data_IF_685358753501
#
_entry.id   IF_685358753501
#
_cell.length_a   1.000
_cell.length_b   1.000
_cell.length_c   1.000
_cell.angle_alpha   90.00
_cell.angle_beta   90.00
_cell.angle_gamma   90.00
#
_symmetry.space_group_name_H-M   'P 1'
#
loop_
_entity.id
_entity.type
_entity.pdbx_description
1 polymer ?
#
# COMPACT_ATOMS: atom_id res chain seq x y z
N UNK A 1 62.67 -11.04 38.02
CA UNK A 1 62.50 -9.79 37.21
C UNK A 1 61.39 -11.22 36.15
N UNK A 2 59.85 -10.87 36.68
CA UNK A 2 59.07 -11.89 36.14
C UNK A 2 58.62 -10.49 35.24
N UNK A 3 58.08 -11.07 33.74
CA UNK A 3 57.81 -10.65 32.43
C UNK A 3 56.47 -10.20 32.80
N UNK A 4 55.30 -10.00 32.87
CA UNK A 4 54.00 -9.80 32.35
C UNK A 4 53.57 -9.80 31.11
N UNK A 5 53.09 -10.56 30.22
CA UNK A 5 52.96 -10.52 29.42
C UNK A 5 51.06 -10.48 29.06
N UNK A 6 51.08 -9.17 28.77
CA UNK A 6 49.52 -8.67 28.44
C UNK A 6 48.96 -9.00 27.08
N UNK A 7 47.94 -9.87 26.98
CA UNK A 7 47.41 -10.47 26.02
C UNK A 7 46.05 -9.55 25.52
N UNK A 8 46.54 -8.67 24.89
CA UNK A 8 45.45 -7.90 24.14
C UNK A 8 44.66 -8.87 22.71
N UNK A 9 43.30 -9.24 24.18
CA UNK A 9 42.04 -9.48 23.23
C UNK A 9 41.68 -8.54 22.01
N UNK A 10 42.02 -8.52 20.90
CA UNK A 10 41.11 -7.53 19.54
C UNK A 10 40.32 -8.59 19.44
N UNK A 11 38.95 -8.18 20.13
CA UNK A 11 37.31 -8.50 19.64
C UNK A 11 37.51 -8.02 18.38
N UNK A 12 37.60 -8.74 16.75
CA UNK A 12 36.84 -8.38 15.53
C UNK A 12 35.35 -8.37 15.82
N UNK A 13 35.27 -7.03 16.23
CA UNK A 13 33.79 -6.45 15.51
C UNK A 13 33.53 -6.85 13.81
N UNK A 14 32.96 -7.84 13.52
CA UNK A 14 32.49 -8.24 12.28
C UNK A 14 31.20 -7.33 12.08
N UNK A 15 31.77 -6.00 11.72
CA UNK A 15 30.58 -5.14 10.99
C UNK A 15 30.05 -5.82 10.19
N UNK A 16 29.08 -6.82 10.28
CA UNK A 16 27.88 -7.44 9.45
C UNK A 16 27.52 -6.39 8.49
N UNK A 17 28.00 -6.68 7.19
CA UNK A 17 27.09 -5.86 5.98
C UNK A 17 25.74 -6.28 6.44
N UNK A 18 25.27 -4.39 6.86
CA UNK A 18 23.78 -4.11 6.31
C UNK A 18 23.01 -5.04 5.48
N UNK A 19 22.02 -5.64 5.50
CA UNK A 19 20.98 -6.35 4.91
C UNK A 19 20.65 -5.33 4.03
N UNK A 20 20.42 -5.78 2.84
CA UNK A 20 19.59 -4.85 1.68
C UNK A 20 18.12 -4.58 2.20
N UNK A 21 17.28 -3.72 1.49
CA UNK A 21 16.40 -3.56 1.68
C UNK A 21 15.50 -4.40 0.72
N UNK A 22 14.02 -4.85 1.52
CA UNK A 22 13.56 -5.93 0.77
C UNK A 22 13.02 -5.25 -0.51
N UNK A 23 12.95 -6.02 -1.73
CA UNK A 23 11.70 -5.73 -2.69
C UNK A 23 10.63 -5.77 -2.44
N UNK A 24 9.26 -5.69 -3.47
CA UNK A 24 8.04 -6.05 -3.17
C UNK A 24 7.98 -7.18 -4.01
N UNK A 25 7.20 -8.22 -3.42
CA UNK A 25 7.18 -9.55 -4.22
C UNK A 25 5.84 -9.68 -4.45
N UNK A 26 4.47 -9.37 -3.30
CA UNK A 26 3.03 -9.25 -3.91
C UNK A 26 2.33 -8.71 -2.70
N UNK A 27 1.04 -8.49 -3.47
CA UNK A 27 0.11 -8.43 -2.55
C UNK A 27 -1.11 -9.83 -2.60
N UNK A 28 -1.07 -9.96 -1.39
CA UNK A 28 -2.41 -11.16 -1.17
C UNK A 28 -3.77 -10.45 -1.07
N UNK A 29 -4.52 -10.94 -1.51
CA UNK A 29 -6.23 -11.49 -1.53
C UNK A 29 -6.33 -12.29 -1.10
N UNK A 30 -7.81 -12.05 -0.60
CA UNK A 30 -8.89 -13.86 -0.40
C UNK A 30 -9.86 -13.20 -1.63
N UNK A 31 -10.30 -14.43 -1.72
CA UNK A 31 -11.26 -13.83 -2.84
C UNK A 31 -11.87 -15.13 -3.16
N UNK A 32 -13.56 -15.23 -3.49
CA UNK A 32 -14.52 -15.95 -3.14
C UNK A 32 -14.34 -16.97 -5.17
N UNK A 33 -13.93 -16.61 -5.83
CA UNK A 33 -13.37 -17.36 -7.27
C UNK A 33 -12.37 -15.92 -7.58
N UNK A 34 -10.91 -16.90 -7.38
CA UNK A 34 -9.85 -16.39 -7.80
C UNK A 34 -9.73 -16.00 -9.50
N UNK A 35 -10.49 -16.95 -9.81
CA UNK A 35 -10.20 -16.87 -11.91
C UNK A 35 -10.88 -15.92 -12.04
N UNK A 36 -11.86 -15.63 -11.68
CA UNK A 36 -12.85 -14.75 -12.04
C UNK A 36 -12.20 -12.78 -11.52
N UNK A 37 -11.64 -12.79 -10.47
CA UNK A 37 -10.73 -11.90 -10.06
C UNK A 37 -9.60 -12.06 -11.28
N UNK A 38 -8.75 -12.88 -11.30
CA UNK A 38 -7.64 -12.61 -12.61
C UNK A 38 -8.14 -12.19 -13.63
N UNK A 39 -9.59 -12.78 -14.04
CA UNK A 39 -10.04 -12.42 -15.58
C UNK A 39 -10.45 -10.78 -15.44
N UNK A 40 -10.68 -10.40 -14.56
CA UNK A 40 -11.20 -8.97 -14.07
C UNK A 40 -10.07 -8.20 -14.29
N UNK A 41 -8.80 -8.21 -13.45
CA UNK A 41 -7.74 -7.83 -13.59
C UNK A 41 -7.34 -7.76 -14.79
N UNK A 42 -6.68 -8.72 -15.77
CA UNK A 42 -5.99 -8.83 -16.84
C UNK A 42 -6.99 -7.89 -17.98
N UNK A 43 -8.48 -8.04 -17.88
CA UNK A 43 -9.02 -7.47 -18.63
C UNK A 43 -8.64 -5.88 -18.54
N UNK A 44 -8.70 -5.01 -17.56
CA UNK A 44 -8.97 -3.70 -17.24
C UNK A 44 -7.47 -3.51 -17.27
N UNK A 45 -6.36 -3.95 -16.54
CA UNK A 45 -4.97 -4.01 -17.13
C UNK A 45 -3.93 -5.18 -17.76
N UNK A 46 -4.41 -4.65 -19.22
CA UNK A 46 -3.59 -5.08 -20.19
C UNK A 46 -2.09 -5.32 -20.06
N UNK A 47 -1.47 -4.80 -18.96
CA UNK A 47 -0.51 -4.83 -18.99
C UNK A 47 -0.18 -6.01 -17.49
N UNK A 48 -0.79 -6.45 -17.05
CA UNK A 48 -1.19 -7.35 -16.34
C UNK A 48 -1.71 -8.99 -16.84
N UNK A 49 -0.60 -9.63 -16.71
CA UNK A 49 -0.58 -11.35 -16.89
C UNK A 49 -1.13 -11.89 -16.46
N UNK A 50 -1.82 -13.45 -16.43
CA UNK A 50 -2.15 -14.39 -16.38
C UNK A 50 -0.63 -15.32 -15.67
N UNK A 51 -1.03 -15.67 -14.48
CA UNK A 51 0.59 -16.44 -14.14
C UNK A 51 0.19 -17.53 -13.06
N UNK A 52 1.33 -18.48 -12.74
CA UNK A 52 1.01 -19.43 -11.57
C UNK A 52 2.15 -18.65 -10.53
N UNK A 53 1.82 -19.22 -9.50
CA UNK A 53 2.80 -18.63 -8.08
C UNK A 53 2.35 -19.93 -6.75
N UNK A 54 3.91 -21.09 -6.62
CA UNK A 54 3.24 -21.84 -5.39
C UNK A 54 2.47 -22.78 -5.83
N UNK A 55 1.93 -22.79 -7.63
CA UNK A 55 1.24 -23.73 -7.86
C UNK A 55 -0.24 -23.53 -7.77
N UNK A 56 -0.34 -22.26 -7.20
CA UNK A 56 -1.29 -21.78 -7.46
C UNK A 56 -1.77 -20.84 -8.44
N UNK A 57 -2.93 -20.35 -8.89
CA UNK A 57 -3.47 -19.09 -10.34
C UNK A 57 -2.90 -17.85 -9.28
N UNK A 58 -2.20 -16.72 -10.27
CA UNK A 58 -1.74 -15.14 -10.11
C UNK A 58 -1.68 -14.62 -11.03
N UNK A 59 -1.98 -13.51 -10.63
CA UNK A 59 -1.60 -12.36 -11.57
C UNK A 59 -0.05 -11.78 -11.62
N UNK A 60 0.56 -11.06 -12.68
CA UNK A 60 1.72 -10.85 -12.75
C UNK A 60 2.08 -9.30 -13.47
N UNK A 61 2.40 -8.16 -12.90
CA UNK A 61 2.75 -6.87 -13.67
C UNK A 61 3.68 -6.74 -13.12
N UNK A 62 4.93 -7.38 -14.26
CA UNK A 62 6.25 -6.78 -14.46
C UNK A 62 6.63 -7.79 -13.13
N UNK A 63 7.79 -7.47 -12.22
CA UNK A 63 8.23 -7.89 -11.21
C UNK A 63 6.80 -8.52 -9.91
N UNK A 64 5.63 -7.89 -9.61
CA UNK A 64 5.00 -7.73 -8.64
C UNK A 64 4.02 -9.15 -8.92
N UNK A 65 3.27 -9.54 -7.96
CA UNK A 65 2.67 -10.38 -8.02
C UNK A 65 1.15 -10.23 -7.48
N UNK A 66 -0.01 -10.62 -7.90
CA UNK A 66 -0.88 -10.50 -7.27
C UNK A 66 -1.60 -12.35 -6.71
N UNK A 67 -1.56 -12.62 -5.41
CA UNK A 67 -1.80 -13.80 -5.46
C UNK A 67 -3.25 -13.74 -4.67
N UNK A 68 -4.35 -15.06 -4.56
CA UNK A 68 -4.81 -15.25 -4.23
C UNK A 68 -5.06 -16.51 -3.08
N UNK A 69 -5.87 -16.10 -1.96
CA UNK A 69 -6.50 -17.92 -1.54
C UNK A 69 -8.37 -17.56 -1.84
N UNK A 70 -8.02 -18.89 -2.62
CA UNK A 70 -9.48 -19.37 -2.27
C UNK A 70 -10.54 -19.48 -1.44
N UNK A 71 -11.48 -18.53 -0.81
CA UNK A 71 -12.35 -18.55 0.47
C UNK A 71 -13.83 -18.84 0.02
N UNK A 72 -14.74 -19.39 0.90
CA UNK A 72 -16.23 -19.78 0.92
C UNK A 72 -17.17 -18.63 0.83
N UNK A 73 -17.19 -17.73 1.60
CA UNK A 73 -17.85 -16.53 1.82
C UNK A 73 -16.89 -15.40 1.24
N UNK A 74 -17.37 -14.04 0.75
CA UNK A 74 -16.87 -13.19 0.77
C UNK A 74 -15.91 -12.23 1.53
N UNK A 75 -14.38 -11.94 1.94
CA UNK A 75 -13.34 -12.03 2.84
C UNK A 75 -14.05 -10.85 3.39
N UNK A 76 -14.02 -10.45 4.96
CA UNK A 76 -15.01 -9.19 5.43
C UNK A 76 -13.55 -7.85 4.66
N UNK A 77 -14.44 -7.18 5.04
CA UNK A 77 -13.83 -5.69 4.44
C UNK A 77 -13.66 -4.44 6.02
N UNK A 78 -14.57 -5.22 6.81
CA UNK A 78 -14.92 -4.44 8.48
C UNK A 78 -14.67 -5.62 9.22
N UNK A 79 -13.50 -5.23 10.50
CA UNK A 79 -13.80 -3.85 11.03
C UNK A 79 -12.17 -3.05 9.83
N UNK A 80 -12.27 -1.48 9.94
CA UNK A 80 -10.92 -1.29 8.76
C UNK A 80 -9.40 -2.01 9.34
N UNK A 81 -8.63 -2.30 8.50
CA UNK A 81 -7.36 -2.80 8.61
C UNK A 81 -7.22 -1.51 8.17
N UNK A 82 -5.07 -1.98 7.76
CA UNK A 82 -4.04 -1.11 7.49
C UNK A 82 -4.39 -1.01 6.02
N UNK A 83 -4.63 -1.88 5.34
CA UNK A 83 -4.85 -2.13 3.81
C UNK A 83 -5.78 -1.07 3.29
N UNK A 84 -5.75 -0.03 2.82
CA UNK A 84 -7.20 0.10 1.95
C UNK A 84 -7.60 0.05 0.51
N UNK A 85 -6.59 0.40 -0.07
CA UNK A 85 -6.62 0.03 -1.55
C UNK A 85 -5.55 -0.39 -1.80
N UNK A 86 -5.21 -0.77 -3.48
CA UNK A 86 -3.89 -0.57 -4.44
C UNK A 86 -4.36 -0.55 -5.66
N UNK A 87 -3.02 -0.18 -6.49
CA UNK A 87 -3.50 1.08 -7.68
C UNK A 87 -2.35 0.80 -8.64
N UNK A 88 -3.02 0.70 -9.98
CA UNK A 88 -2.04 0.27 -10.92
C UNK A 88 -1.56 2.57 -11.63
N UNK A 89 -0.73 2.42 -12.03
CA UNK A 89 -0.18 3.70 -12.95
C UNK A 89 -1.42 3.49 -14.12
N UNK A 90 -1.59 4.42 -15.10
CA UNK A 90 -1.97 4.12 -16.47
C UNK A 90 -1.48 5.22 -17.20
N UNK A 91 -1.59 5.28 -18.54
CA UNK A 91 -0.93 6.47 -19.59
C UNK A 91 -2.27 7.57 -19.80
N UNK A 92 -3.65 7.45 -19.07
CA UNK A 92 -4.55 8.19 -19.41
C UNK A 92 -5.53 7.85 -18.57
N UNK A 93 -6.04 8.28 -17.66
CA UNK A 93 -6.80 8.02 -16.36
C UNK A 93 -8.27 8.49 -17.38
N UNK A 94 -8.16 9.33 -18.24
CA UNK A 94 -9.89 9.70 -18.51
C UNK A 94 -10.82 8.84 -19.60
N UNK A 95 -9.31 8.63 -20.64
CA UNK A 95 -9.37 7.56 -21.89
C UNK A 95 -9.69 6.14 -20.98
N UNK A 96 -9.48 5.47 -19.69
CA UNK A 96 -9.47 4.44 -19.39
C UNK A 96 -11.09 4.81 -18.46
N UNK A 97 -10.76 5.74 -18.17
CA UNK A 97 -12.42 5.58 -17.60
C UNK A 97 -13.62 5.85 -18.34
N UNK A 98 -13.36 5.95 -19.75
CA UNK A 98 -14.36 5.95 -20.66
C UNK A 98 -14.47 4.48 -21.30
N UNK A 99 -13.71 3.65 -21.32
CA UNK A 99 -13.18 2.56 -21.36
C UNK A 99 -14.14 1.19 -20.37
N UNK A 100 -13.78 1.73 -19.26
CA UNK A 100 -14.27 0.85 -17.76
C UNK A 100 -15.81 0.71 -18.30
N UNK A 101 -16.12 2.35 -18.29
CA UNK A 101 -18.05 2.63 -18.58
C UNK A 101 -18.44 1.95 -19.46
N UNK A 102 -17.75 1.65 -20.25
CA UNK A 102 -18.32 1.03 -21.87
C UNK A 102 -18.44 -0.91 -21.54
N UNK A 103 -17.30 -0.83 -20.49
CA UNK A 103 -17.16 -2.54 -19.93
C UNK A 103 -18.26 -2.94 -19.03
N UNK A 104 -19.15 -1.76 -18.72
CA UNK A 104 -19.74 -1.82 -17.55
C UNK A 104 -19.24 -1.90 -15.99
N UNK A 105 -17.86 -1.81 -16.08
CA UNK A 105 -17.11 -1.29 -14.63
C UNK A 105 -17.48 -0.72 -13.75
N UNK A 106 -17.82 -0.35 -13.16
CA UNK A 106 -18.32 0.23 -11.67
C UNK A 106 -17.47 1.13 -11.28
N UNK A 107 -17.71 2.54 -11.42
CA UNK A 107 -16.49 3.44 -10.89
C UNK A 107 -17.19 3.90 -9.07
N UNK A 108 -16.23 3.98 -9.12
CA UNK A 108 -16.77 4.47 -7.39
C UNK A 108 -16.30 5.98 -7.18
N UNK A 109 -17.32 7.02 -6.69
CA UNK A 109 -16.41 8.26 -6.52
C UNK A 109 -15.83 8.74 -5.20
N UNK A 110 -15.21 9.73 -6.22
CA UNK A 110 -14.51 10.00 -4.96
C UNK A 110 -14.54 10.65 -3.49
N UNK A 111 -15.93 11.64 -4.31
CA UNK A 111 -16.75 12.26 -3.31
C UNK A 111 -18.16 12.37 -3.98
N UNK A 112 -19.34 12.87 -3.34
CA UNK A 112 -20.32 13.17 -3.90
C UNK A 112 -20.26 14.52 -3.40
N UNK A 113 -20.78 15.86 -4.62
CA UNK A 113 -21.06 17.27 -4.43
C UNK A 113 -22.53 17.74 -3.54
N UNK A 114 -22.69 18.54 -2.67
CA UNK A 114 -24.01 18.96 -2.26
C UNK A 114 -25.15 18.97 -3.31
N UNK A 115 -24.63 19.46 -4.43
CA UNK A 115 -25.72 19.18 -5.41
C UNK A 115 -26.03 18.02 -6.19
N UNK A 116 -25.25 17.16 -5.50
CA UNK A 116 -25.87 15.64 -6.13
C UNK A 116 -25.19 15.04 -7.04
N UNK A 117 -24.17 15.92 -7.64
CA UNK A 117 -22.97 15.36 -8.37
C UNK A 117 -21.94 14.87 -7.87
N UNK A 118 -21.47 13.69 -8.67
CA UNK A 118 -20.01 12.90 -8.35
C UNK A 118 -18.66 13.18 -9.09
N UNK A 119 -17.74 13.51 -8.20
CA UNK A 119 -16.41 13.21 -8.78
C UNK A 119 -16.00 11.84 -9.01
N UNK A 120 -15.15 11.47 -10.15
CA UNK A 120 -14.95 10.63 -10.05
C UNK A 120 -13.07 10.36 -10.82
N UNK A 121 -13.12 11.53 -11.39
CA UNK A 121 -11.57 11.50 -11.08
C UNK A 121 -11.13 12.74 -10.96
N UNK A 122 -10.11 12.62 -10.14
CA UNK A 122 -9.40 13.75 -9.12
C UNK A 122 -9.03 15.31 -10.09
N UNK A 123 -8.37 15.04 -11.51
CA UNK A 123 -8.67 15.85 -12.38
C UNK A 123 -9.94 16.64 -12.53
N UNK A 124 -11.02 16.40 -12.49
CA UNK A 124 -12.17 16.91 -12.64
C UNK A 124 -12.74 17.76 -11.40
N UNK A 125 -11.87 17.68 -10.04
CA UNK A 125 -11.81 19.09 -8.74
C UNK A 125 -11.51 20.33 -9.64
N UNK A 126 -12.16 21.00 -8.68
CA UNK A 126 -12.13 22.12 -8.97
C UNK A 126 -10.79 22.98 -8.37
N UNK A 127 -9.85 23.70 -9.06
CA UNK A 127 -8.33 24.04 -8.34
C UNK A 127 -8.61 24.53 -7.20
N UNK A 128 -7.81 24.14 -6.37
CA UNK A 128 -8.07 24.85 -4.78
C UNK A 128 -6.54 24.94 -4.70
N UNK A 129 -6.10 26.14 -3.63
CA UNK A 129 -4.60 26.71 -3.07
C UNK A 129 -3.60 25.34 -4.04
N UNK A 130 -2.72 25.67 -4.67
CA UNK A 130 -1.89 24.28 -5.20
C UNK A 130 -2.21 23.21 -5.53
N UNK A 131 -3.47 23.35 -6.16
CA UNK A 131 -4.10 22.35 -7.11
C UNK A 131 -4.33 21.10 -5.88
N UNK A 132 -4.11 21.06 -4.91
CA UNK A 132 -4.04 19.78 -4.06
C UNK A 132 -5.52 19.29 -3.66
N UNK A 133 -5.39 17.80 -3.74
CA UNK A 133 -7.08 17.05 -3.28
C UNK A 133 -7.23 17.15 -2.28
N UNK A 134 -8.13 18.46 -1.29
CA UNK A 134 -8.43 18.45 -0.16
C UNK A 134 -8.90 19.72 -0.40
N UNK A 135 -9.80 20.10 -1.28
CA UNK A 135 -11.05 20.90 -0.94
C UNK A 135 -12.38 20.05 -0.43
N UNK A 136 -12.91 21.01 0.27
CA UNK A 136 -14.05 19.88 0.98
C UNK A 136 -15.15 20.43 0.09
N UNK A 137 -16.59 19.83 -0.09
CA UNK A 137 -17.34 19.73 -0.64
C UNK A 137 -18.16 21.14 -0.89
N UNK A 138 -18.06 21.78 0.02
CA UNK A 138 -18.84 23.15 0.52
C UNK A 138 -17.95 24.17 -0.59
N UNK A 139 -16.36 24.00 -0.54
CA UNK A 139 -15.47 24.57 -1.12
C UNK A 139 -15.98 24.47 -2.75
N UNK A 140 -16.02 22.90 -3.07
CA UNK A 140 -16.58 22.35 -4.62
C UNK A 140 -17.83 23.15 -5.25
N UNK A 141 -18.58 23.23 -4.22
CA UNK A 141 -19.54 24.12 -4.70
C UNK A 141 -19.61 25.39 -4.87
N UNK A 142 -18.82 26.00 -4.04
CA UNK A 142 -18.55 27.84 -3.82
C UNK A 142 -17.89 27.76 -5.45
N UNK A 143 -17.13 26.79 -5.41
CA UNK A 143 -16.16 27.35 -7.22
C UNK A 143 -16.96 26.85 -8.17
N UNK A 144 -17.57 25.97 -8.06
CA UNK A 144 -18.62 25.45 -9.39
C UNK A 144 -19.68 27.20 -9.33
N UNK A 145 -20.21 27.43 -8.26
CA UNK A 145 -21.10 28.62 -8.39
C UNK A 145 -20.49 29.91 -8.67
N UNK A 146 -18.76 30.10 -9.08
CA UNK A 146 -18.02 31.21 -9.48
C UNK A 146 -17.99 30.45 -10.78
N UNK A 147 -18.16 29.35 -11.21
CA UNK A 147 -17.94 29.49 -12.98
C UNK A 147 -16.57 28.73 -12.88
N UNK A 148 -15.68 28.32 -11.73
CA UNK A 148 -14.51 28.35 -11.81
C UNK A 148 -14.11 26.45 -12.10
N UNK A 149 -13.60 26.42 -13.41
CA UNK A 149 -13.29 25.50 -14.22
C UNK A 149 -12.86 24.48 -13.38
N UNK A 150 -13.04 22.37 -13.80
CA UNK A 150 -12.10 22.02 -12.98
C UNK A 150 -10.64 21.76 -13.44
N UNK A 151 -9.55 21.84 -13.37
CA UNK A 151 -8.57 21.53 -13.25
C UNK A 151 -8.04 20.29 -14.50
N UNK A 152 -7.49 20.84 -15.42
CA UNK A 152 -7.28 19.69 -16.31
C UNK A 152 -5.63 19.00 -15.78
N UNK A 153 -5.09 18.03 -15.99
CA UNK A 153 -3.83 17.19 -15.30
C UNK A 153 -3.59 15.40 -15.82
N UNK A 154 -2.82 15.23 -14.94
CA UNK A 154 -2.70 14.11 -14.04
C UNK A 154 -3.67 13.53 -13.13
N UNK A 155 -4.68 12.51 -13.42
CA UNK A 155 -5.44 12.44 -12.13
C UNK A 155 -5.61 11.07 -11.74
N UNK A 156 -6.04 10.64 -10.88
CA UNK A 156 -6.69 9.59 -10.38
C UNK A 156 -8.32 9.14 -9.97
N UNK A 157 -8.37 7.85 -10.17
CA UNK A 157 -9.78 7.33 -10.19
C UNK A 157 -9.69 5.88 -9.24
N UNK A 158 -11.26 5.88 -8.75
CA UNK A 158 -10.85 4.42 -8.22
C UNK A 158 -12.47 3.34 -8.91
N UNK A 159 -12.14 1.79 -8.66
CA UNK A 159 -12.57 1.34 -9.52
C UNK A 159 -13.12 0.10 -8.29
N UNK A 160 -14.20 -0.38 -8.67
CA UNK A 160 -14.64 -1.54 -7.62
C UNK A 160 -14.43 -2.89 -8.28
N UNK A 161 -13.68 -3.75 -7.93
CA UNK A 161 -12.87 -4.87 -8.27
C UNK A 161 -14.11 -5.96 -7.69
N UNK A 162 -13.77 -7.63 -8.18
CA UNK A 162 -14.35 -8.60 -6.97
C UNK A 162 -13.65 -8.77 -5.98
N UNK A 163 -14.82 -9.35 -5.00
CA UNK A 163 -15.10 -9.32 -3.64
C UNK A 163 -15.04 -7.82 -3.07
N UNK A 164 -15.50 -6.80 -3.45
CA UNK A 164 -15.43 -5.38 -3.09
C UNK A 164 -14.25 -4.99 -3.39
N UNK A 165 -13.14 -5.63 -3.52
CA UNK A 165 -11.31 -4.47 -3.77
C UNK A 165 -11.65 -3.28 -4.14
N UNK A 166 -11.13 -2.23 -3.72
CA UNK A 166 -10.83 -1.11 -4.56
C UNK A 166 -9.76 -1.45 -4.85
N UNK A 167 -9.80 -0.74 -6.30
CA UNK A 167 -8.68 -0.02 -7.00
C UNK A 167 -8.48 1.24 -7.65
N UNK A 168 -7.16 1.80 -7.57
CA UNK A 168 -6.69 3.04 -7.78
C UNK A 168 -6.30 3.16 -9.28
N UNK A 169 -6.43 3.85 -10.66
CA UNK A 169 -5.74 3.97 -11.51
C UNK A 169 -5.12 5.21 -11.78
N UNK A 170 -4.17 5.99 -11.45
CA UNK A 170 -3.57 7.08 -11.70
C UNK A 170 -2.49 7.13 -12.89
N UNK A 171 -3.35 8.36 -13.37
CA UNK A 171 -2.90 8.41 -14.89
C UNK A 171 -1.51 9.24 -14.88
N UNK A 172 -1.19 10.00 -16.55
CA UNK A 172 -0.01 10.44 -17.05
C UNK A 172 1.60 9.80 -16.45
N UNK A 173 1.24 8.59 -16.54
CA UNK A 173 2.21 7.89 -16.80
C UNK A 173 2.92 6.80 -17.63
N UNK A 174 4.53 6.89 -18.02
CA UNK A 174 4.88 6.74 -19.07
C UNK A 174 4.20 4.88 -19.50
N UNK A 175 3.89 4.43 -18.54
CA UNK A 175 3.50 3.04 -19.04
C UNK A 175 2.59 2.34 -17.92
N UNK A 176 1.57 1.36 -18.54
CA UNK A 176 0.63 0.98 -17.10
C UNK A 176 1.63 -0.10 -16.54
N UNK A 177 1.16 -0.23 -14.94
CA UNK A 177 1.62 -1.02 -14.10
C UNK A 177 1.04 -1.06 -12.86
N UNK A 178 1.14 -2.07 -12.08
CA UNK A 178 1.22 -2.46 -10.90
C UNK A 178 2.34 -0.98 -10.02
N UNK A 179 1.53 -0.42 -9.26
CA UNK A 179 2.92 0.47 -8.77
C UNK A 179 2.33 1.15 -7.31
N UNK A 180 1.21 1.16 -6.71
CA UNK A 180 0.89 1.36 -5.22
C UNK A 180 0.46 0.55 -4.51
N UNK A 181 0.32 0.23 -2.80
CA UNK A 181 -0.84 0.14 -2.39
C UNK A 181 -0.86 1.10 -0.91
N UNK A 182 -1.91 1.73 -0.98
CA UNK A 182 -2.42 2.69 0.17
C UNK A 182 -3.02 2.31 1.38
N UNK A 183 -2.22 2.84 2.70
CA UNK A 183 -2.66 2.23 3.85
C UNK A 183 -3.06 3.29 4.85
N UNK A 184 -3.88 2.51 5.89
CA UNK A 184 -4.24 3.87 6.73
C UNK A 184 -3.21 3.69 7.95
N UNK A 185 -2.97 4.08 8.94
CA UNK A 185 -2.11 4.60 9.80
C UNK A 185 -2.79 5.52 10.89
N UNK A 186 -2.52 5.56 12.42
CA UNK A 186 -2.62 6.15 13.38
C UNK A 186 -1.87 7.56 13.37
N UNK A 187 -0.47 7.05 13.21
CA UNK A 187 0.48 8.12 13.12
C UNK A 187 1.47 7.86 11.50
N UNK A 188 0.92 8.18 10.56
CA UNK A 188 2.10 8.06 9.69
C UNK A 188 3.49 7.86 9.25
N UNK A 189 3.96 8.87 9.89
CA UNK A 189 5.27 9.02 10.16
C UNK A 189 5.77 8.14 11.05
N UNK A 190 5.29 7.44 11.96
CA UNK A 190 5.73 6.35 12.40
C UNK A 190 6.20 5.45 11.86
N UNK A 191 4.82 5.16 10.78
CA UNK A 191 5.07 3.84 10.31
C UNK A 191 6.03 3.84 9.16
N UNK A 192 6.28 4.99 8.49
CA UNK A 192 7.74 5.21 7.83
C UNK A 192 8.74 5.14 8.43
N UNK A 193 9.25 5.67 10.10
CA UNK A 193 10.24 4.92 10.44
C UNK A 193 10.02 3.77 11.02
N UNK A 194 8.96 2.68 11.22
CA UNK A 194 9.18 1.37 11.74
C UNK A 194 9.71 0.54 10.48
N UNK A 195 9.40 1.55 9.29
CA UNK A 195 10.24 0.50 8.08
C UNK A 195 11.27 1.05 7.80
N UNK A 196 11.39 1.97 7.94
CA UNK A 196 13.23 2.25 7.52
C UNK A 196 13.97 1.59 8.60
N UNK A 197 13.65 1.76 9.83
CA UNK A 197 14.70 0.86 10.86
C UNK A 197 14.51 -0.38 10.67
N UNK A 198 13.76 -1.15 10.24
CA UNK A 198 13.03 -2.74 10.89
C UNK A 198 13.13 -3.34 9.23
N UNK A 199 13.30 -2.46 8.30
CA UNK A 199 13.21 -3.27 6.76
C UNK A 199 14.47 -2.60 6.24
N UNK A 200 15.23 -1.37 6.70
CA UNK A 200 16.35 -0.75 6.07
C UNK A 200 16.01 0.25 4.99
N UNK A 201 14.78 0.37 4.87
CA UNK A 201 13.91 1.18 3.30
C UNK A 201 14.26 2.52 3.65
N UNK A 202 15.31 3.36 2.90
CA UNK A 202 15.21 4.82 3.05
C UNK A 202 14.10 5.17 3.49
N UNK A 203 14.11 6.12 4.19
CA UNK A 203 12.81 7.50 5.08
C UNK A 203 13.24 8.64 4.13
N UNK A 204 12.02 9.21 4.11
CA UNK A 204 11.92 10.39 3.28
C UNK A 204 11.75 11.55 4.24
N UNK A 205 11.47 11.23 5.56
CA UNK A 205 10.99 11.91 6.09
C UNK A 205 12.28 12.28 7.85
N UNK A 206 12.29 13.50 7.69
CA UNK A 206 13.31 13.74 9.17
C UNK A 206 12.94 13.54 10.29
N UNK A 207 11.66 12.72 10.56
CA UNK A 207 11.06 12.25 11.95
C UNK A 207 11.81 11.05 12.46
N UNK A 208 11.67 11.46 14.18
CA UNK A 208 12.56 10.39 15.01
C UNK A 208 10.93 9.58 15.71
N UNK A 209 11.17 8.75 16.20
CA UNK A 209 10.41 7.90 17.46
C UNK A 209 9.86 9.15 18.33
N UNK A 210 10.61 10.18 18.53
CA UNK A 210 10.29 11.45 19.64
C UNK A 210 9.19 11.98 19.27
N UNK A 211 9.33 12.08 17.57
CA UNK A 211 8.49 13.39 16.76
C UNK A 211 7.82 12.97 15.73
N UNK A 212 7.86 11.16 15.79
CA UNK A 212 6.52 10.97 14.59
C UNK A 212 5.69 10.97 14.68
N UNK A 213 4.88 11.36 16.07
CA UNK A 213 3.75 11.31 16.54
C UNK A 213 2.77 12.68 15.64
N UNK A 214 1.95 12.64 15.39
CA UNK A 214 1.04 14.13 14.59
C UNK A 214 0.20 14.63 15.86
N UNK A 215 -0.11 15.67 16.31
CA UNK A 215 -1.19 16.18 16.77
C UNK A 215 -2.09 15.68 16.29
N UNK A 216 -3.15 15.09 16.82
CA UNK A 216 -5.02 14.89 15.93
C UNK A 216 -5.48 16.33 16.13
N UNK A 217 -5.79 17.05 16.93
CA UNK A 217 -6.60 18.33 16.45
C UNK A 217 -5.83 18.99 15.06
N UNK A 218 -4.67 18.51 14.80
CA UNK A 218 -4.54 19.20 13.36
C UNK A 218 -4.64 18.23 12.26
N UNK A 219 -5.15 16.85 12.53
CA UNK A 219 -5.41 15.92 11.61
C UNK A 219 -6.69 15.93 11.42
N UNK A 220 -7.48 17.38 11.16
CA UNK A 220 -8.89 17.49 10.98
C UNK A 220 -8.85 17.13 9.67
N UNK A 221 -7.60 16.74 8.98
CA UNK A 221 -7.65 16.40 7.18
C UNK A 221 -8.94 16.41 6.82
N UNK A 222 -9.24 17.15 5.56
CA UNK A 222 -10.41 16.81 4.74
C UNK A 222 -10.19 14.89 5.02
N UNK A 223 -11.57 14.88 4.71
CA UNK A 223 -11.69 12.97 4.96
C UNK A 223 -12.81 13.17 3.88
N UNK A 224 -13.13 12.05 2.77
CA UNK A 224 -14.14 11.51 2.12
C UNK A 224 -15.84 11.70 2.81
N UNK A 225 -15.52 11.36 4.13
CA UNK A 225 -17.00 11.16 4.63
C UNK A 225 -17.23 12.93 5.14
N UNK A 226 -16.30 13.43 5.32
CA UNK A 226 -15.86 14.81 5.47
C UNK A 226 -16.15 15.91 4.16
N UNK A 227 -16.66 14.96 2.68
CA UNK A 227 -16.79 16.23 1.98
C UNK A 227 -14.77 16.87 1.24
N UNK A 228 -14.09 15.93 1.88
CA UNK A 228 -12.61 16.31 1.32
C UNK A 228 -11.78 14.73 1.02
N UNK A 229 -10.40 15.02 0.59
CA UNK A 229 -9.84 14.27 0.06
C UNK A 229 -8.96 13.52 1.61
N UNK A 230 -8.29 12.41 1.48
CA UNK A 230 -7.24 12.24 2.66
C UNK A 230 -5.70 12.79 1.76
N UNK A 231 -5.22 12.60 2.74
CA UNK A 231 -3.47 13.23 2.41
C UNK A 231 -2.55 11.93 2.72
N UNK A 232 -1.90 11.61 1.96
CA UNK A 232 -0.49 10.86 2.27
C UNK A 232 0.59 11.59 2.39
N UNK A 233 0.64 11.62 4.41
CA UNK A 233 1.63 12.42 4.12
C UNK A 233 3.18 10.97 4.71
N UNK A 234 3.18 10.04 4.15
CA UNK A 234 4.26 9.51 4.92
C UNK A 234 4.16 8.18 3.31
N UNK A 235 5.39 7.57 3.18
CA UNK A 235 5.49 6.56 2.40
C UNK A 235 6.49 6.13 2.25
N UNK A 236 7.18 4.75 2.17
CA UNK A 236 7.82 3.66 1.92
C UNK A 236 8.06 3.75 -0.15
N UNK A 237 8.91 3.07 -0.17
CA UNK A 237 9.12 2.41 -1.48
C UNK A 237 10.05 1.42 -1.53
N UNK A 238 9.38 0.13 -2.38
CA UNK A 238 10.18 -1.11 -2.00
C UNK A 238 10.49 -1.16 -4.05
N UNK A 239 11.11 -1.24 -4.13
CA UNK A 239 11.85 -0.97 -5.61
C UNK A 239 11.03 -0.10 -6.51
N UNK A 240 9.96 -0.59 -7.07
CA UNK A 240 9.28 0.54 -7.63
C UNK A 240 7.85 0.56 -7.51
N UNK A 241 7.30 0.15 -6.28
CA UNK A 241 6.31 0.19 -5.54
C UNK A 241 5.97 1.29 -4.07
N UNK A 242 5.21 1.70 -4.43
CA UNK A 242 4.86 2.60 -3.29
C UNK A 242 4.12 1.79 -2.36
N UNK A 243 4.41 2.00 -1.34
CA UNK A 243 3.27 2.10 0.11
C UNK A 243 3.05 3.36 1.11
N UNK A 244 1.98 3.90 1.32
CA UNK A 244 1.92 5.36 1.46
C UNK A 244 0.43 5.30 2.44
N UNK A 245 0.93 5.73 3.46
CA UNK A 245 0.05 5.88 4.40
C UNK A 245 -1.21 7.01 4.39
N UNK A 246 -2.23 6.94 4.58
CA UNK A 246 -3.24 7.89 4.85
C UNK A 246 -3.44 8.06 6.49
N UNK A 247 -3.75 8.85 6.88
CA UNK A 247 -4.28 9.05 8.53
C UNK A 247 -5.22 8.43 8.86
N UNK A 248 -5.64 7.49 9.45
CA UNK A 248 -6.79 6.57 10.03
C UNK A 248 -8.40 7.55 10.61
N UNK A 249 -9.10 7.50 10.18
CA UNK A 249 -10.38 8.64 9.61
C UNK A 249 -11.26 8.45 11.15
N UNK A 250 -11.28 6.75 11.88
CA UNK A 250 -12.04 6.59 13.17
C UNK A 250 -11.36 6.35 14.28
N UNK A 251 -11.88 6.33 15.09
CA UNK A 251 -11.16 6.63 16.42
C UNK A 251 -11.10 4.81 17.03
N UNK A 252 -11.19 3.74 16.39
CA UNK A 252 -11.35 2.26 16.33
C UNK A 252 -9.60 1.60 16.14
N UNK A 253 -8.85 0.99 17.10
CA UNK A 253 -7.92 0.43 16.55
C UNK A 253 -8.08 -0.31 14.69
N UNK A 254 -7.16 -0.45 13.58
CA UNK A 254 -7.26 -0.97 12.76
C UNK A 254 -7.35 -2.90 13.59
N UNK A 255 -7.97 -3.35 12.78
CA UNK A 255 -7.83 -4.72 12.55
C UNK A 255 -6.73 -5.35 12.17
N UNK A 256 -5.84 -6.77 12.47
CA UNK A 256 -5.53 -7.69 11.63
C UNK A 256 -5.79 -7.23 10.35
N UNK A 257 -4.97 -7.65 9.22
CA UNK A 257 -5.00 -8.12 7.94
C UNK A 257 -5.54 -9.35 7.40
N UNK A 258 -4.95 -10.29 8.27
CA UNK A 258 -5.03 -11.64 8.10
C UNK A 258 -6.85 -11.79 8.07
N UNK A 259 -7.15 -12.65 6.88
CA UNK A 259 -8.27 -13.28 6.88
C UNK A 259 -9.46 -12.15 6.24
N UNK A 260 -8.95 -10.83 5.84
CA UNK A 260 -9.78 -9.90 5.42
C UNK A 260 -9.37 -9.92 3.92
N UNK A 261 -10.29 -8.69 2.71
CA UNK A 261 -10.14 -8.59 2.06
C UNK A 261 -8.44 -8.98 1.40
N UNK A 262 -7.69 -7.60 2.04
CA UNK A 262 -6.37 -7.54 1.98
C UNK A 262 -5.83 -8.54 2.44
N UNK A 263 -4.88 -9.19 2.96
CA UNK A 263 -4.81 -10.37 3.79
C UNK A 263 -3.05 -10.02 4.34
N UNK A 264 -2.50 -9.59 3.06
CA UNK A 264 -1.12 -9.57 3.37
C UNK A 264 -0.23 -8.62 2.31
N UNK A 265 1.05 -8.09 2.65
CA UNK A 265 2.19 -7.58 1.64
C UNK A 265 3.09 -8.98 1.71
N UNK A 266 3.41 -9.24 0.57
CA UNK A 266 5.23 -10.07 0.54
C UNK A 266 6.43 -9.06 -0.10
N UNK A 267 7.43 -9.40 0.94
CA UNK A 267 8.54 -8.55 0.56
C UNK A 267 9.55 -9.88 0.26
N UNK A 268 10.32 -9.70 -0.97
CA UNK A 268 11.40 -10.39 -1.72
C UNK A 268 12.37 -10.35 -0.10
N UNK A 269 13.30 -10.91 -0.32
CA UNK A 269 14.80 -11.22 0.75
C UNK A 269 15.86 -12.30 0.32
N UNK A 270 17.00 -12.13 -0.21
CA UNK A 270 17.86 -12.74 -0.15
C UNK A 270 18.53 -13.61 0.35
N UNK A 271 18.53 -13.37 2.01
CA UNK A 271 18.96 -14.33 3.23
C UNK A 271 17.78 -14.14 4.21
N UNK A 272 16.86 -14.55 4.05
CA UNK A 272 15.56 -14.86 5.33
C UNK A 272 16.17 -15.11 6.53
N UNK A 273 17.30 -15.81 6.36
CA UNK A 273 17.75 -16.07 8.14
C UNK A 273 18.50 -14.85 8.76
N UNK A 274 19.29 -14.35 7.96
CA UNK A 274 19.72 -12.81 8.15
C UNK A 274 18.24 -11.89 8.82
N UNK A 275 17.50 -11.65 7.96
CA UNK A 275 15.83 -11.26 8.07
C UNK A 275 15.53 -11.54 9.52
N UNK A 276 15.72 -12.83 10.04
CA UNK A 276 15.23 -13.57 11.22
C UNK A 276 15.69 -12.85 12.03
N UNK A 277 17.19 -13.24 12.22
CA UNK A 277 17.96 -12.84 13.35
C UNK A 277 17.51 -11.35 13.71
N UNK A 278 17.82 -10.82 12.56
CA UNK A 278 17.71 -9.12 12.63
C UNK A 278 16.13 -8.63 13.47
N UNK A 279 15.31 -9.55 12.83
CA UNK A 279 13.92 -9.09 12.89
C UNK A 279 13.72 -9.27 14.62
N UNK A 280 13.93 -10.37 15.17
CA UNK A 280 14.25 -10.68 16.47
C UNK A 280 14.74 -10.48 17.76
N UNK A 281 16.29 -9.72 17.19
CA UNK A 281 16.83 -8.84 18.07
C UNK A 281 15.78 -7.49 18.38
N UNK A 282 15.35 -6.73 17.12
CA UNK A 282 14.73 -5.40 17.13
C UNK A 282 13.03 -6.12 17.79
N UNK A 283 12.74 -7.04 18.31
CA UNK A 283 11.51 -7.49 19.46
C UNK A 283 10.83 -7.57 18.09
N UNK A 284 10.83 -7.26 16.34
CA UNK A 284 9.44 -7.34 15.78
C UNK A 284 8.70 -8.72 15.87
N UNK A 285 7.54 -8.65 15.68
CA UNK A 285 6.43 -9.78 16.37
C UNK A 285 6.51 -10.91 14.71
N UNK A 286 6.41 -11.71 15.12
CA UNK A 286 6.25 -12.94 14.35
C UNK A 286 5.36 -13.51 14.20
N UNK A 287 4.40 -13.66 13.57
CA UNK A 287 3.08 -13.99 12.74
C UNK A 287 3.11 -15.29 12.86
N UNK A 288 4.27 -16.18 12.08
CA UNK A 288 4.69 -17.57 11.76
C UNK A 288 5.68 -18.22 11.99
N UNK A 289 5.67 -19.00 12.35
CA UNK A 289 7.67 -20.14 11.80
C UNK A 289 7.61 -20.30 10.48
N UNK A 290 9.18 -20.22 10.14
CA UNK A 290 9.73 -20.17 8.59
C UNK A 290 8.36 -21.50 8.06
N UNK A 291 8.11 -21.40 6.77
CA UNK A 291 7.38 -22.07 6.25
C UNK A 291 8.04 -22.54 4.43
N UNK A 292 7.89 -23.16 3.48
CA UNK A 292 7.58 -23.35 2.51
C UNK A 292 6.33 -22.71 1.62
N UNK A 293 6.91 -21.75 0.78
CA UNK A 293 5.87 -20.94 -0.26
C UNK A 293 6.22 -21.59 -1.88
N UNK A 294 5.55 -22.27 -2.33
CA UNK A 294 6.25 -22.91 -3.35
C UNK A 294 7.61 -24.04 -3.05
N UNK A 295 8.77 -23.50 -4.03
CA UNK A 295 10.05 -23.60 -3.49
C UNK A 295 10.61 -22.54 -2.84
N UNK A 296 9.98 -21.12 -2.58
CA UNK A 296 10.70 -20.54 -1.57
C UNK A 296 10.38 -20.53 0.05
N UNK A 297 11.40 -20.02 0.72
CA UNK A 297 10.71 -20.14 1.84
C UNK A 297 10.13 -19.32 2.39
N UNK A 298 9.58 -18.71 3.53
CA UNK A 298 8.91 -17.30 4.20
C UNK A 298 8.69 -17.37 5.13
N UNK A 299 8.10 -16.37 6.35
CA UNK A 299 8.02 -16.09 7.10
C UNK A 299 7.31 -14.95 7.35
N UNK A 300 5.89 -14.58 8.50
CA UNK A 300 5.01 -13.79 8.30
C UNK A 300 5.48 -12.82 9.53
N UNK A 301 5.69 -11.83 9.60
CA UNK A 301 5.68 -10.81 10.55
C UNK A 301 4.68 -9.43 10.86
N UNK A 302 4.63 -8.84 11.78
CA UNK A 302 3.70 -7.95 11.85
C UNK A 302 3.75 -6.75 11.53
N UNK A 303 3.55 -5.78 10.37
CA UNK A 303 4.17 -4.49 10.77
C UNK A 303 3.62 -3.10 11.92
N UNK A 304 3.72 -1.99 12.11
CA UNK A 304 3.08 -1.20 12.85
C UNK A 304 1.31 -0.68 12.57
N UNK A 305 0.87 -1.20 11.32
CA UNK A 305 -0.37 -0.97 11.49
C UNK A 305 -1.61 -1.88 11.35
N UNK A 306 -0.48 -3.40 12.08
CA UNK A 306 -1.42 -4.82 12.33
C UNK A 306 -1.25 -5.06 10.74
N UNK A 307 -0.74 -4.81 9.64
CA UNK A 307 -0.18 -5.76 8.90
C UNK A 307 0.16 -6.25 8.94
N UNK A 308 -0.23 -7.46 7.80
CA UNK A 308 1.11 -9.04 7.89
C UNK A 308 1.68 -8.74 6.94
N UNK A 309 3.21 -9.02 7.33
CA UNK A 309 3.98 -8.47 5.83
C UNK A 309 4.74 -10.20 5.89
N UNK A 310 4.94 -10.78 4.78
CA UNK A 310 5.30 -12.15 4.72
C UNK A 310 6.64 -11.60 3.69
N UNK A 311 8.20 -11.98 4.36
CA UNK A 311 9.19 -11.90 3.80
C UNK A 311 9.54 -13.36 2.75
N UNK A 312 9.62 -13.12 1.74
CA UNK A 312 9.86 -14.67 1.15
C UNK A 312 11.21 -14.58 0.56
N UNK A 313 11.91 -15.76 0.27
CA UNK A 313 13.52 -15.92 0.16
C UNK A 313 13.09 -15.89 -1.30
N UNK A 314 14.35 -15.15 -2.08
CA UNK A 314 14.41 -15.11 -3.41
C UNK A 314 15.94 -15.39 -3.97
N UNK A 315 15.97 -16.14 -4.65
CA UNK A 315 17.75 -16.82 -5.07
C UNK A 315 18.52 -15.31 -6.00
#
# INVERSE_FOLDING_TARGET
MRALGTFLLLALLAQGQALPPPGFHHLHLNSVDPEKAIDFYTRQFPSTEKATFAGAPALKSGKVYVLFTKVKTPPPTAPQTAIWHFGWHVVDVQKNKAEYLERGVKLLPLYTTDDGGSVFVSSDTWPGVGGSLGLTKLQITKAKAQGVQPTHGAGFAYLEAPDGAIIEYQGNMPAERFNHVHMFQHDPYCAELWYHQHLNVPSRSTYTEATCKVARPELSWPSLERGGMLRQPAGVTFDDVALTWHVQQNERPLAPTRGHLYDHIGLSVHDLDAWIAKLRAEHVKFLSKTYKLGDARAVMIQGPSREALELVEIK
#
